data_IF_918583977443
#
_entry.id   IF_918583977443
#
_cell.length_a   1.000
_cell.length_b   1.000
_cell.length_c   1.000
_cell.angle_alpha   90.00
_cell.angle_beta   90.00
_cell.angle_gamma   90.00
#
_symmetry.space_group_name_H-M   'P 1'
#
loop_
_entity.id
_entity.type
_entity.pdbx_description
1 polymer ?
#
# COMPACT_ATOMS: atom_id res chain seq x y z
N UNK A 1 17.31 14.15 0.07
CA UNK A 1 16.10 14.96 -0.87
C UNK A 1 15.46 13.49 -1.24
N UNK A 2 14.21 14.05 -1.65
CA UNK A 2 13.42 13.41 -2.28
C UNK A 2 13.79 13.25 -3.49
N UNK A 3 13.42 11.98 -4.16
CA UNK A 3 13.61 11.34 -5.90
C UNK A 3 13.02 12.38 -6.25
N UNK A 4 11.49 13.12 -6.00
CA UNK A 4 11.07 14.02 -6.61
C UNK A 4 11.73 15.13 -7.13
N UNK A 5 12.23 15.88 -5.98
CA UNK A 5 13.23 17.25 -6.11
C UNK A 5 14.34 16.62 -6.85
N UNK A 6 15.24 15.88 -6.75
CA UNK A 6 16.63 15.48 -7.55
C UNK A 6 16.31 15.33 -9.50
N UNK A 7 14.44 15.28 -9.64
CA UNK A 7 14.75 14.55 -10.92
C UNK A 7 13.65 15.15 -11.52
N UNK A 8 12.99 16.19 -10.79
CA UNK A 8 11.82 16.87 -11.34
C UNK A 8 12.12 17.95 -12.76
N UNK A 9 13.10 18.88 -12.46
CA UNK A 9 13.46 19.59 -13.50
C UNK A 9 14.51 18.58 -14.27
N UNK A 10 14.91 17.35 -14.69
CA UNK A 10 15.09 16.99 -15.57
C UNK A 10 14.39 16.05 -16.03
N UNK A 11 13.06 16.12 -15.38
CA UNK A 11 11.57 15.60 -16.60
C UNK A 11 10.75 16.93 -16.72
N UNK A 12 10.56 17.38 -15.81
CA UNK A 12 9.24 18.40 -16.60
C UNK A 12 10.30 19.82 -17.14
N UNK A 13 10.51 19.27 -18.68
CA UNK A 13 11.22 20.41 -19.63
C UNK A 13 10.42 21.70 -19.91
N UNK A 14 10.00 22.10 -18.99
CA UNK A 14 9.04 23.70 -19.18
C UNK A 14 9.85 24.60 -20.05
N UNK A 15 11.08 24.71 -19.95
CA UNK A 15 11.43 25.86 -20.99
C UNK A 15 11.45 25.32 -22.33
N UNK A 16 11.76 24.12 -22.62
CA UNK A 16 11.49 23.30 -23.74
C UNK A 16 9.65 23.55 -24.74
N UNK A 17 10.28 24.09 -25.72
CA UNK A 17 9.16 24.61 -26.45
C UNK A 17 8.47 23.35 -26.88
N UNK A 18 9.22 22.54 -27.63
CA UNK A 18 8.36 21.28 -28.43
C UNK A 18 7.87 20.76 -27.18
N UNK A 19 8.32 20.50 -26.14
CA UNK A 19 7.75 19.26 -24.76
C UNK A 19 6.73 20.31 -24.62
N UNK A 20 6.81 21.71 -24.19
CA UNK A 20 5.35 22.33 -23.48
C UNK A 20 4.10 21.93 -24.92
N UNK A 21 4.55 21.84 -26.36
CA UNK A 21 3.57 21.63 -27.18
C UNK A 21 2.91 20.45 -27.38
N UNK A 22 3.85 19.50 -26.98
CA UNK A 22 3.08 17.98 -26.88
C UNK A 22 2.32 17.52 -25.58
N UNK A 23 2.96 18.16 -24.20
CA UNK A 23 1.71 18.13 -22.97
C UNK A 23 0.93 19.02 -23.26
N UNK A 24 0.81 20.58 -24.04
CA UNK A 24 -0.16 20.99 -24.13
C UNK A 24 -1.25 20.26 -25.24
N UNK A 25 -0.91 19.56 -25.92
CA UNK A 25 -1.87 18.55 -26.57
C UNK A 25 -2.21 17.29 -25.97
N UNK A 26 -1.36 17.08 -24.97
CA UNK A 26 -1.71 15.70 -23.70
C UNK A 26 -2.74 16.49 -22.71
N UNK A 27 -2.85 17.45 -22.19
CA UNK A 27 -3.24 18.41 -21.36
C UNK A 27 -5.02 17.92 -21.64
N UNK A 28 -5.32 18.09 -23.14
CA UNK A 28 -6.06 17.96 -23.83
C UNK A 28 -7.45 16.70 -22.92
N UNK A 29 -6.41 15.75 -23.40
CA UNK A 29 -7.22 14.45 -22.89
C UNK A 29 -7.14 14.16 -21.33
N UNK A 30 -5.98 14.61 -20.54
CA UNK A 30 -6.20 14.38 -18.86
C UNK A 30 -7.16 15.53 -18.66
N UNK A 31 -7.80 16.53 -19.27
CA UNK A 31 -8.57 17.47 -19.06
C UNK A 31 -10.11 16.64 -18.85
N UNK A 32 -10.14 15.97 -20.67
CA UNK A 32 -11.49 15.18 -20.52
C UNK A 32 -11.46 14.16 -19.21
N UNK A 33 -10.38 13.29 -19.14
CA UNK A 33 -10.73 12.54 -18.27
C UNK A 33 -11.02 12.90 -16.85
N UNK A 34 -10.62 13.99 -16.24
CA UNK A 34 -10.51 14.42 -15.33
C UNK A 34 -12.49 14.76 -15.07
N UNK A 35 -12.63 15.46 -15.69
CA UNK A 35 -14.18 15.43 -16.25
C UNK A 35 -14.80 14.32 -15.90
N UNK A 36 -14.47 13.33 -16.84
CA UNK A 36 -15.31 12.11 -16.89
C UNK A 36 -15.23 11.37 -15.21
N UNK A 37 -14.10 11.53 -14.86
CA UNK A 37 -13.97 10.84 -13.25
C UNK A 37 -14.79 11.49 -12.65
N UNK A 38 -15.50 12.39 -12.58
CA UNK A 38 -16.57 13.04 -11.90
C UNK A 38 -16.29 13.76 -10.06
N UNK A 39 -15.18 12.64 -9.21
CA UNK A 39 -14.65 13.32 -8.39
C UNK A 39 -14.22 14.41 -8.26
N UNK A 40 -13.41 14.83 -9.19
CA UNK A 40 -12.73 16.21 -9.51
C UNK A 40 -13.46 17.74 -9.66
N UNK A 41 -13.76 18.80 -8.86
CA UNK A 41 -14.60 19.81 -9.30
C UNK A 41 -13.90 20.62 -10.30
N UNK A 42 -14.47 21.06 -10.88
CA UNK A 42 -13.97 21.95 -12.37
C UNK A 42 -13.08 22.85 -11.85
N UNK A 43 -13.52 23.68 -10.82
CA UNK A 43 -12.63 24.86 -10.59
C UNK A 43 -11.67 24.68 -9.97
N UNK A 44 -11.16 23.31 -9.76
CA UNK A 44 -9.67 22.67 -9.29
C UNK A 44 -8.73 22.01 -10.43
N UNK A 45 -9.46 22.26 -11.35
CA UNK A 45 -8.50 22.32 -12.91
C UNK A 45 -7.68 22.53 -13.36
N UNK A 46 -7.67 24.14 -12.48
CA UNK A 46 -5.98 24.88 -12.62
C UNK A 46 -5.13 24.56 -11.81
N UNK A 47 -5.09 24.02 -11.08
CA UNK A 47 -4.25 23.08 -9.91
C UNK A 47 -3.64 21.78 -10.27
N UNK A 48 -4.67 20.67 -10.72
CA UNK A 48 -4.36 19.63 -11.64
C UNK A 48 -3.43 20.10 -13.31
N UNK A 49 -3.87 21.56 -13.87
CA UNK A 49 -3.17 21.96 -15.12
C UNK A 49 -1.61 22.53 -14.51
N UNK A 50 -1.43 23.39 -13.25
CA UNK A 50 -0.16 23.56 -12.79
C UNK A 50 0.65 22.54 -12.36
N UNK A 51 0.21 21.21 -11.76
CA UNK A 51 0.93 20.35 -11.31
C UNK A 51 1.04 18.79 -12.47
N UNK A 52 0.28 19.41 -13.94
CA UNK A 52 0.90 18.38 -15.11
C UNK A 52 1.59 19.15 -15.27
N UNK A 53 1.94 20.19 -15.43
CA UNK A 53 3.34 21.13 -16.25
C UNK A 53 4.00 20.88 -15.31
N UNK A 54 4.30 20.84 -14.46
CA UNK A 54 5.82 21.39 -13.47
C UNK A 54 5.91 20.40 -12.53
N UNK A 55 4.94 19.18 -12.53
CA UNK A 55 5.08 18.31 -10.91
C UNK A 55 5.14 18.85 -9.90
N UNK A 56 4.96 20.40 -9.54
CA UNK A 56 4.88 21.02 -8.48
C UNK A 56 4.09 21.65 -7.90
N UNK A 57 3.20 22.12 -7.27
CA UNK A 57 2.23 22.92 -6.41
C UNK A 57 2.56 23.89 -5.65
N UNK A 58 2.24 25.36 -6.28
CA UNK A 58 3.08 26.57 -5.00
C UNK A 58 1.73 26.75 -3.98
N UNK A 59 2.33 26.55 -2.99
CA UNK A 59 2.11 26.51 -1.49
C UNK A 59 1.46 27.78 -1.48
N UNK A 60 0.14 28.29 -0.78
CA UNK A 60 -0.55 27.56 0.03
C UNK A 60 -1.71 27.42 -0.69
N UNK A 61 -2.37 26.15 -1.31
CA UNK A 61 -3.00 25.52 -2.22
C UNK A 61 -5.23 25.59 -1.13
N UNK A 62 -5.50 26.86 -1.93
CA UNK A 62 -6.96 27.24 -0.76
C UNK A 62 -7.68 25.69 -0.33
N UNK A 63 -8.55 25.43 0.63
CA UNK A 63 -9.60 24.25 0.57
C UNK A 63 -10.67 24.68 -0.73
N UNK A 64 -10.98 23.01 -0.97
CA UNK A 64 -10.81 21.59 -0.75
C UNK A 64 -9.31 21.43 -1.32
N UNK A 65 -8.62 20.94 -1.09
CA UNK A 65 -7.36 20.50 -1.30
C UNK A 65 -7.80 19.61 -2.53
N UNK A 66 -7.15 19.85 -4.11
CA UNK A 66 -7.40 19.08 -5.46
C UNK A 66 -7.10 17.63 -5.38
N UNK A 67 -6.06 17.45 -4.46
CA UNK A 67 -5.42 16.06 -4.63
C UNK A 67 -6.31 15.21 -3.40
N UNK A 68 -6.63 15.75 -2.22
CA UNK A 68 -7.25 15.19 -0.95
C UNK A 68 -6.50 14.02 -0.32
N UNK A 69 -5.33 13.55 -0.44
CA UNK A 69 -4.61 12.35 -0.03
C UNK A 69 -4.59 11.27 -1.07
N UNK A 70 -4.25 11.68 -2.68
CA UNK A 70 -4.13 10.92 -3.66
C UNK A 70 -3.04 11.50 -4.79
N UNK A 71 -2.10 12.76 -4.33
CA UNK A 71 -1.60 13.58 -4.92
C UNK A 71 -0.24 12.55 -5.68
N UNK A 72 0.03 11.43 -5.26
CA UNK A 72 1.13 10.75 -5.74
C UNK A 72 0.69 10.13 -7.14
N UNK A 73 -0.86 9.23 -6.50
CA UNK A 73 -1.21 9.32 -7.97
C UNK A 73 -1.70 9.68 -9.20
N UNK A 74 -2.01 11.16 -8.83
CA UNK A 74 -2.06 11.89 -9.95
C UNK A 74 -0.61 12.42 -10.55
N UNK A 75 0.65 12.38 -9.29
CA UNK A 75 1.95 12.76 -10.25
C UNK A 75 2.47 11.63 -10.97
N UNK A 76 2.03 10.18 -10.29
CA UNK A 76 3.10 9.06 -11.56
C UNK A 76 2.03 9.39 -12.79
N UNK A 77 0.36 10.04 -12.81
CA UNK A 77 0.09 10.26 -14.08
C UNK A 77 0.25 10.80 -14.92
N UNK A 78 1.14 12.17 -14.08
CA UNK A 78 1.37 13.61 -14.83
C UNK A 78 2.75 13.37 -15.20
N UNK A 79 3.72 12.35 -14.49
CA UNK A 79 4.78 12.14 -14.50
C UNK A 79 5.16 12.18 -16.14
N UNK A 80 6.23 12.74 -16.77
CA UNK A 80 6.22 12.73 -18.23
C UNK A 80 6.84 11.14 -18.43
N UNK A 81 8.11 10.76 -17.84
CA UNK A 81 7.92 9.10 -17.81
C UNK A 81 7.27 7.73 -17.86
N UNK A 82 6.91 7.02 -18.76
CA UNK A 82 6.41 6.26 -18.28
C UNK A 82 7.22 4.97 -17.59
N UNK A 83 8.13 4.91 -16.31
CA UNK A 83 8.85 3.65 -15.94
C UNK A 83 8.81 3.51 -14.80
N UNK A 84 8.47 2.72 -13.99
CA UNK A 84 8.13 1.79 -13.13
C UNK A 84 8.79 1.98 -11.90
N UNK A 85 10.12 1.78 -11.93
CA UNK A 85 11.01 2.52 -11.31
C UNK A 85 11.15 3.76 -10.62
N UNK A 86 10.71 4.91 -11.56
CA UNK A 86 9.97 6.24 -11.08
C UNK A 86 8.85 6.16 -10.43
N UNK A 87 7.77 5.69 -10.71
CA UNK A 87 6.68 5.56 -10.16
C UNK A 87 6.66 5.01 -8.50
N UNK A 88 7.15 3.96 -8.50
CA UNK A 88 7.79 3.24 -6.74
C UNK A 88 8.91 4.73 -5.94
N UNK A 89 9.17 4.83 -6.66
CA UNK A 89 10.59 5.80 -5.90
C UNK A 89 9.41 7.46 -5.83
N UNK A 90 8.17 7.67 -6.56
CA UNK A 90 7.05 8.57 -6.03
C UNK A 90 6.32 8.49 -5.08
N UNK A 91 5.87 6.92 -5.47
CA UNK A 91 4.79 6.26 -4.23
C UNK A 91 5.61 6.30 -2.80
N UNK A 92 6.91 6.02 -2.74
CA UNK A 92 7.70 5.74 -1.69
C UNK A 92 7.94 7.56 -0.93
N UNK A 93 8.19 8.37 -2.25
CA UNK A 93 8.38 9.57 -1.30
C UNK A 93 6.92 10.33 -0.98
N UNK A 94 6.00 9.70 -1.39
CA UNK A 94 4.38 10.22 -0.95
C UNK A 94 3.81 9.30 0.01
N UNK A 95 4.66 8.09 0.61
CA UNK A 95 3.37 7.46 1.44
C UNK A 95 2.67 7.49 2.06
N UNK A 96 2.63 8.88 2.79
CA UNK A 96 1.09 9.10 2.72
C UNK A 96 -0.13 8.72 2.78
N UNK A 97 0.25 9.37 1.03
CA UNK A 97 -1.28 8.94 0.04
C UNK A 97 -1.74 7.24 -0.02
N UNK A 98 -0.42 6.48 0.46
CA UNK A 98 -0.89 4.94 -0.07
C UNK A 98 -1.80 4.32 0.30
N UNK A 99 -2.60 5.27 1.53
CA UNK A 99 -4.40 4.44 2.58
C UNK A 99 -5.43 4.91 0.84
N UNK A 100 -5.15 6.05 -0.05
CA UNK A 100 -5.88 6.23 0.03
C UNK A 100 -6.25 6.64 -1.85
N UNK A 101 -4.93 5.96 -2.37
CA UNK A 101 -4.47 5.69 -3.88
C UNK A 101 -5.31 4.78 -4.18
N UNK A 102 -5.33 3.37 -3.55
CA UNK A 102 -5.89 2.26 -3.97
C UNK A 102 -8.04 2.40 -3.76
N UNK A 103 -8.13 2.91 -2.56
CA UNK A 103 -10.01 3.49 -2.91
C UNK A 103 -10.42 4.22 -4.16
N UNK A 104 -9.29 5.51 -4.43
CA UNK A 104 -9.68 6.04 -5.21
C UNK A 104 -9.69 5.37 -6.81
N UNK A 105 -8.63 4.29 -6.76
CA UNK A 105 -8.55 3.40 -8.23
C UNK A 105 -10.17 2.46 -7.92
N UNK A 106 -10.49 2.16 -6.68
CA UNK A 106 -11.56 1.02 -6.81
C UNK A 106 -13.37 2.20 -6.66
N UNK A 107 -12.80 3.16 -6.49
CA UNK A 107 -14.38 4.09 -6.52
C UNK A 107 -14.29 4.77 -8.40
N UNK A 108 -13.30 4.19 -9.15
CA UNK A 108 -14.09 4.40 -10.55
C UNK A 108 -14.83 3.91 -11.00
N UNK A 109 -16.06 3.89 -11.25
CA UNK A 109 -17.09 3.37 -11.39
C UNK A 109 -16.98 2.31 -12.94
N UNK A 110 -16.77 2.99 -14.01
CA UNK A 110 -16.60 3.09 -15.00
C UNK A 110 -15.88 2.13 -15.82
N UNK A 111 -15.85 1.13 -15.82
CA UNK A 111 -14.63 -0.10 -16.87
C UNK A 111 -14.17 0.18 -18.02
N UNK A 112 -15.83 0.92 -18.91
CA UNK A 112 -15.25 1.26 -20.13
C UNK A 112 -14.70 2.64 -19.87
N UNK A 113 -13.84 3.04 -18.77
CA UNK A 113 -12.86 4.34 -18.48
C UNK A 113 -11.66 3.69 -18.75
N UNK A 114 -11.50 1.94 -19.14
CA UNK A 114 -10.09 1.51 -18.58
C UNK A 114 -9.95 0.71 -19.86
N UNK A 115 -10.79 1.31 -21.38
CA UNK A 115 -10.84 0.18 -22.63
C UNK A 115 -10.24 0.76 -23.67
N UNK A 116 -10.30 2.48 -23.38
CA UNK A 116 -9.52 2.82 -24.61
C UNK A 116 -8.21 3.25 -24.30
N UNK A 117 -7.24 3.27 -25.17
CA UNK A 117 -6.16 3.06 -26.13
C UNK A 117 -5.44 4.63 -25.13
N UNK A 118 -5.68 5.62 -24.65
CA UNK A 118 -5.82 6.30 -23.63
C UNK A 118 -5.90 6.29 -22.20
N UNK A 119 -7.20 5.27 -21.61
CA UNK A 119 -7.53 4.80 -20.57
C UNK A 119 -7.94 6.48 -19.93
N UNK A 120 -8.35 6.36 -18.16
CA UNK A 120 -7.96 7.00 -17.55
C UNK A 120 -7.28 8.06 -16.71
N UNK A 121 -6.22 7.17 -16.97
CA UNK A 121 -4.82 7.58 -16.03
C UNK A 121 -3.65 7.41 -17.62
N UNK A 122 -4.06 7.65 -18.40
CA UNK A 122 -3.27 7.99 -20.11
C UNK A 122 -2.12 6.41 -20.68
N UNK A 123 -2.97 5.32 -20.21
CA UNK A 123 -2.74 4.28 -20.23
C UNK A 123 -1.35 3.87 -19.59
N UNK A 124 -1.25 4.07 -18.31
CA UNK A 124 -0.52 4.05 -17.11
C UNK A 124 -0.91 3.03 -15.90
N UNK A 125 -2.03 2.89 -15.76
CA UNK A 125 -2.94 1.88 -15.38
C UNK A 125 -2.11 0.94 -14.39
N UNK A 126 -1.38 0.08 -15.61
CA UNK A 126 -0.45 -1.13 -15.25
C UNK A 126 0.49 -0.31 -14.37
N UNK A 127 1.30 0.50 -14.87
CA UNK A 127 2.53 1.21 -14.36
C UNK A 127 2.16 1.62 -12.65
N UNK A 128 0.83 2.19 -12.52
CA UNK A 128 0.31 2.79 -11.19
C UNK A 128 0.00 1.54 -10.52
N UNK A 129 -0.48 0.90 -10.79
CA UNK A 129 -0.94 -0.74 -10.21
C UNK A 129 0.19 -1.38 -9.72
N UNK A 130 1.27 -2.03 -10.64
CA UNK A 130 2.24 -2.32 -10.22
C UNK A 130 3.42 -1.43 -9.26
N UNK A 131 3.42 -0.54 -9.03
CA UNK A 131 4.13 0.69 -8.52
C UNK A 131 3.36 0.81 -7.16
N UNK A 132 2.32 0.78 -6.77
CA UNK A 132 1.13 0.60 -5.89
C UNK A 132 1.07 -0.86 -5.13
N UNK A 133 0.89 -1.86 -5.91
CA UNK A 133 0.39 -2.89 -5.41
C UNK A 133 1.03 -3.99 -6.46
N UNK A 134 2.54 -4.00 -6.35
CA UNK A 134 3.34 -5.09 -7.39
C UNK A 134 3.71 -6.59 -7.38
N UNK A 135 2.05 -7.14 -6.64
CA UNK A 135 1.85 -8.33 -6.40
C UNK A 135 0.30 -8.95 -6.87
N UNK A 136 -0.44 -7.68 -7.69
CA UNK A 136 -1.59 -7.97 -8.13
C UNK A 136 -1.53 -7.22 -9.67
N UNK A 137 -1.96 -8.58 -10.47
CA UNK A 137 -2.65 -8.52 -11.88
C UNK A 137 -3.62 -6.93 -11.99
N UNK A 138 -3.05 -5.84 -12.19
CA UNK A 138 -4.21 -4.85 -13.13
C UNK A 138 -5.30 -5.07 -13.28
N UNK A 139 -5.71 -6.25 -14.11
CA UNK A 139 -7.11 -6.34 -14.95
C UNK A 139 -7.98 -7.13 -13.67
N UNK A 140 -7.32 -7.67 -12.60
CA UNK A 140 -8.28 -7.98 -11.23
C UNK A 140 -8.28 -7.09 -11.17
N UNK A 141 -7.64 -5.83 -10.41
CA UNK A 141 -7.90 -4.41 -9.80
C UNK A 141 -8.74 -3.75 -10.26
N UNK A 142 -8.41 -3.66 -11.79
CA UNK A 142 -9.32 -2.73 -12.36
C UNK A 142 -10.78 -3.27 -13.11
N UNK A 143 -10.87 -4.71 -13.02
CA UNK A 143 -11.80 -5.19 -13.87
C UNK A 143 -13.07 -6.18 -12.92
N UNK A 144 -11.89 -6.57 -12.64
CA UNK A 144 -12.91 -8.36 -11.70
C UNK A 144 -13.98 -7.64 -10.61
N UNK A 145 -13.26 -6.68 -9.82
CA UNK A 145 -14.09 -5.91 -8.59
C UNK A 145 -14.68 -6.76 -8.20
N UNK A 146 -14.55 -8.10 -7.40
CA UNK A 146 -15.15 -8.61 -6.91
C UNK A 146 -15.95 -7.81 -5.79
N UNK A 147 -17.09 -8.68 -5.23
CA UNK A 147 -17.97 -8.25 -4.57
C UNK A 147 -16.94 -8.27 -2.78
N UNK A 148 -15.61 -9.02 -2.88
CA UNK A 148 -14.44 -9.03 -1.78
C UNK A 148 -13.50 -8.79 -2.56
N UNK A 149 -13.30 -7.61 -3.82
CA UNK A 149 -12.03 -6.93 -3.90
C UNK A 149 -10.92 -7.43 -2.64
N UNK A 150 -9.79 -8.05 -2.69
CA UNK A 150 -8.46 -8.00 -1.88
C UNK A 150 -8.60 -6.44 -1.81
N UNK A 151 -8.47 -6.08 -0.40
CA UNK A 151 -8.65 -4.88 -0.18
C UNK A 151 -7.29 -3.97 -0.49
N UNK A 152 -7.45 -3.12 -1.48
CA UNK A 152 -5.61 -2.75 -2.44
C UNK A 152 -5.20 -1.36 -1.21
N UNK A 153 -3.82 -1.42 -0.78
CA UNK A 153 -3.48 -0.79 -0.10
C UNK A 153 -3.76 -0.51 1.26
N UNK A 154 -3.56 -1.66 2.20
CA UNK A 154 -3.06 -0.93 3.35
C UNK A 154 -2.12 0.01 3.57
N UNK A 155 -2.25 1.15 4.67
CA UNK A 155 -0.88 2.15 4.94
C UNK A 155 -0.23 0.76 6.13
N UNK A 156 1.08 1.29 6.49
CA UNK A 156 1.84 0.25 7.26
C UNK A 156 0.94 0.27 8.68
N UNK A 157 0.68 1.22 9.34
CA UNK A 157 -0.34 1.00 10.74
C UNK A 157 -1.53 0.06 10.06
N UNK A 158 -2.02 -0.15 9.19
CA UNK A 158 -3.28 -0.93 9.03
C UNK A 158 -2.48 -2.44 8.36
N UNK A 159 -1.67 -2.24 7.57
CA UNK A 159 -1.21 -4.02 8.00
C UNK A 159 -1.03 -4.42 8.54
N UNK A 160 0.03 -4.07 9.94
CA UNK A 160 -0.23 -4.29 11.23
C UNK A 160 -1.30 -4.93 11.78
N UNK A 161 -2.44 -4.27 11.80
CA UNK A 161 -3.85 -4.53 12.31
C UNK A 161 -4.34 -5.85 11.30
N UNK A 162 -3.95 -5.95 9.97
CA UNK A 162 -4.37 -7.12 9.35
C UNK A 162 -3.85 -8.40 9.22
N UNK A 163 -2.35 -8.36 9.23
CA UNK A 163 -1.34 -9.21 9.95
C UNK A 163 -1.73 -9.72 10.65
N UNK A 164 -1.68 -9.14 12.00
CA UNK A 164 -2.14 -9.96 13.36
C UNK A 164 -3.31 -10.18 13.47
N UNK A 165 -4.57 -9.18 13.21
CA UNK A 165 -5.76 -10.07 13.44
C UNK A 165 -6.01 -11.51 12.53
N UNK A 166 -5.78 -11.42 11.24
CA UNK A 166 -5.79 -12.45 10.45
C UNK A 166 -4.64 -13.93 11.18
N UNK A 167 -3.42 -13.50 11.25
CA UNK A 167 -2.71 -14.78 11.51
C UNK A 167 -3.12 -15.06 13.07
N UNK A 168 -3.44 -14.14 13.87
CA UNK A 168 -4.26 -14.73 15.34
C UNK A 168 -5.31 -15.16 15.22
N UNK A 169 -6.31 -14.74 14.75
CA UNK A 169 -7.82 -15.79 14.00
C UNK A 169 -6.85 -17.09 13.69
N UNK A 170 -6.30 -17.27 13.04
CA UNK A 170 -5.84 -18.81 12.12
C UNK A 170 -5.44 -19.70 13.38
N UNK A 171 -4.77 -19.00 14.00
CA UNK A 171 -3.44 -19.74 15.24
C UNK A 171 -4.59 -19.69 16.51
N UNK A 172 -5.75 -19.29 16.64
CA UNK A 172 -6.14 -19.13 18.08
C UNK A 172 -7.80 -19.79 17.85
N UNK A 173 -8.25 -19.87 16.59
CA UNK A 173 -10.04 -20.05 16.48
C UNK A 173 -10.56 -21.09 15.69
N UNK A 174 -11.34 -21.95 16.32
CA UNK A 174 -12.14 -23.18 15.54
C UNK A 174 -12.38 -23.59 14.05
N UNK A 175 -12.75 -21.92 13.52
CA UNK A 175 -13.33 -21.80 12.60
C UNK A 175 -12.26 -21.51 11.53
N UNK A 176 -11.89 -21.90 10.74
CA UNK A 176 -10.46 -21.37 9.63
C UNK A 176 -11.16 -21.28 8.75
N UNK A 177 -10.70 -19.43 8.36
CA UNK A 177 -11.19 -18.94 7.36
C UNK A 177 -9.50 -18.87 6.49
N UNK A 178 -9.15 -19.87 5.68
CA UNK A 178 -8.41 -20.26 4.84
C UNK A 178 -8.25 -19.34 3.87
N UNK A 179 -9.53 -18.14 3.15
CA UNK A 179 -9.15 -17.26 2.72
C UNK A 179 -8.86 -15.83 3.14
N UNK A 180 -8.87 -15.14 4.60
CA UNK A 180 -8.45 -14.37 4.90
C UNK A 180 -7.09 -13.61 4.32
N UNK A 181 -7.08 -12.40 4.00
CA UNK A 181 -6.23 -12.16 3.27
C UNK A 181 -4.97 -11.49 4.34
N UNK A 182 -5.17 -11.47 5.66
CA UNK A 182 -3.64 -10.73 5.85
C UNK A 182 -2.98 -12.20 6.42
N UNK A 183 -3.02 -13.27 6.00
CA UNK A 183 -2.30 -14.28 6.35
C UNK A 183 -1.46 -14.50 5.15
N UNK A 184 -1.33 -13.97 3.93
CA UNK A 184 -0.73 -13.72 2.57
C UNK A 184 0.17 -12.23 2.33
N UNK A 185 0.32 -11.27 3.88
CA UNK A 185 0.58 -9.98 3.44
C UNK A 185 1.87 -9.83 4.32
N UNK A 186 2.49 -11.06 4.66
CA UNK A 186 3.41 -10.97 5.62
C UNK A 186 4.89 -10.42 5.34
N UNK A 187 5.02 -10.75 3.63
CA UNK A 187 5.94 -10.46 2.62
C UNK A 187 6.01 -8.51 3.01
N UNK A 188 5.07 -8.29 2.38
CA UNK A 188 4.44 -6.06 2.64
C UNK A 188 4.40 -6.00 4.05
N UNK A 189 4.04 -6.58 5.31
CA UNK A 189 4.47 -6.35 6.66
C UNK A 189 5.74 -5.81 6.63
N UNK A 190 6.58 -7.10 6.37
CA UNK A 190 8.25 -7.46 6.94
C UNK A 190 8.35 -6.15 5.86
N UNK A 191 8.28 -5.78 4.46
CA UNK A 191 8.79 -4.19 4.34
C UNK A 191 8.25 -3.22 4.85
N UNK A 192 7.14 -3.32 5.35
CA UNK A 192 6.67 -2.20 5.52
C UNK A 192 6.81 -1.67 7.44
N UNK A 193 7.36 -2.60 8.05
CA UNK A 193 8.26 -2.55 9.51
C UNK A 193 9.72 -2.57 9.03
N UNK A 194 10.15 -2.58 8.14
CA UNK A 194 11.71 -2.11 7.40
C UNK A 194 12.13 -0.68 7.55
N UNK A 195 11.36 0.09 6.46
CA UNK A 195 11.12 1.16 5.71
C UNK A 195 10.52 2.45 6.42
N UNK A 196 9.25 1.55 6.76
CA UNK A 196 8.17 2.72 8.01
C UNK A 196 7.76 2.56 9.20
N UNK A 197 8.86 1.66 9.90
CA UNK A 197 8.54 1.57 11.61
C UNK A 197 8.39 3.03 12.20
N UNK A 198 9.21 3.90 11.66
CA UNK A 198 8.90 5.25 12.47
C UNK A 198 7.38 6.05 12.65
N UNK A 199 6.93 5.24 11.60
CA UNK A 199 5.74 5.95 10.99
C UNK A 199 4.81 5.04 11.82
N UNK A 200 4.47 4.08 11.89
CA UNK A 200 3.77 2.98 12.32
C UNK A 200 4.31 3.24 13.76
N UNK A 201 4.94 2.71 14.25
CA UNK A 201 5.10 3.18 16.30
C UNK A 201 4.63 4.69 16.84
N UNK A 202 4.97 5.49 16.17
CA UNK A 202 3.98 6.86 16.36
C UNK A 202 2.82 7.04 16.00
N UNK A 203 2.20 6.15 15.13
CA UNK A 203 1.01 5.88 15.10
C UNK A 203 0.23 5.85 16.26
N UNK A 204 -1.26 6.91 16.53
CA UNK A 204 -1.84 6.93 17.75
C UNK A 204 -2.41 5.61 18.28
N UNK A 205 -2.87 4.87 17.28
CA UNK A 205 -3.22 3.77 18.17
C UNK A 205 -1.73 1.99 17.94
N UNK A 206 -0.56 2.41 17.85
CA UNK A 206 0.30 1.27 18.13
C UNK A 206 0.52 0.94 19.77
N UNK A 207 0.75 1.64 20.23
CA UNK A 207 0.76 1.39 21.84
C UNK A 207 -0.41 -0.23 22.00
N UNK A 208 -1.56 0.22 21.55
CA UNK A 208 -2.14 -1.19 21.38
C UNK A 208 -1.84 -2.55 20.50
N UNK A 209 -2.11 -1.86 19.50
CA UNK A 209 -1.15 -2.44 18.29
C UNK A 209 -0.22 -3.26 18.63
N UNK A 210 1.00 -2.93 19.34
CA UNK A 210 1.88 -3.40 19.83
C UNK A 210 1.94 -4.39 20.49
N UNK A 211 0.68 -4.48 21.65
CA UNK A 211 0.44 -5.37 22.04
C UNK A 211 -0.03 -6.92 21.91
N UNK A 212 -0.86 -6.02 21.00
CA UNK A 212 -1.23 -7.78 19.97
C UNK A 212 -0.42 -8.04 18.75
N UNK A 213 0.22 -7.56 18.53
CA UNK A 213 1.75 -7.93 17.61
C UNK A 213 2.26 -8.78 18.31
N UNK A 214 2.92 -8.96 19.52
CA UNK A 214 3.38 -9.26 20.20
C UNK A 214 2.61 -10.77 20.98
N UNK A 215 1.54 -10.34 20.96
CA UNK A 215 0.36 -12.04 21.64
C UNK A 215 0.65 -12.79 20.34
N UNK A 216 0.43 -12.21 19.32
CA UNK A 216 0.20 -12.96 18.44
C UNK A 216 1.45 -13.49 17.64
N UNK A 217 3.05 -13.03 18.03
CA UNK A 217 3.92 -13.99 17.42
C UNK A 217 4.01 -14.68 19.10
N UNK A 218 3.46 -14.60 20.17
CA UNK A 218 3.55 -15.54 20.90
C UNK A 218 3.07 -16.88 20.90
N UNK A 219 1.70 -16.33 19.89
CA UNK A 219 0.52 -17.73 19.37
C UNK A 219 1.73 -18.68 18.61
N UNK A 220 2.14 -17.86 17.29
CA UNK A 220 2.99 -18.74 17.06
C UNK A 220 4.29 -19.86 17.54
N UNK A 221 4.89 -18.95 18.87
CA UNK A 221 5.75 -19.91 19.72
C UNK A 221 5.14 -21.22 20.23
N UNK A 222 4.04 -21.11 21.11
CA UNK A 222 3.19 -21.78 21.87
C UNK A 222 2.09 -22.75 21.11
N UNK A 223 2.33 -22.86 19.53
CA UNK A 223 1.25 -23.11 18.34
C UNK A 223 0.90 -25.02 19.05
N UNK A 224 2.03 -25.45 19.41
CA UNK A 224 2.02 -26.82 19.72
C UNK A 224 1.87 -27.21 20.89
N UNK A 225 1.54 -26.44 22.57
CA UNK A 225 1.47 -26.38 23.41
C UNK A 225 -0.34 -26.30 23.57
N UNK A 226 -0.85 -26.43 22.39
CA UNK A 226 -2.40 -26.06 22.28
C UNK A 226 -3.11 -27.51 22.61
N UNK A 227 -3.89 -27.76 23.50
CA UNK A 227 -4.71 -28.99 23.75
C UNK A 227 -5.50 -29.99 22.66
N UNK A 228 -5.73 -28.87 21.56
CA UNK A 228 -6.18 -29.39 20.17
C UNK A 228 -5.21 -29.72 19.35
N UNK A 229 -3.63 -29.20 19.49
CA UNK A 229 -3.02 -29.01 18.29
C UNK A 229 -2.63 -30.52 17.42
N UNK A 230 -3.34 -31.60 17.94
CA UNK A 230 -3.20 -32.98 16.84
C UNK A 230 -4.38 -32.70 15.74
N UNK A 231 -5.79 -31.90 16.33
CA UNK A 231 -6.59 -32.18 15.64
C UNK A 231 -6.88 -30.59 14.72
N UNK A 232 -5.66 -30.42 14.91
CA UNK A 232 -5.83 -28.54 13.75
C UNK A 232 -5.72 -29.24 12.30
N UNK A 233 -6.31 -28.11 11.80
CA UNK A 233 -6.55 -27.93 10.32
C UNK A 233 -4.98 -28.21 9.80
N UNK A 234 -4.70 -28.94 8.71
CA UNK A 234 -3.12 -29.44 8.38
C UNK A 234 -2.52 -27.84 7.78
N UNK A 235 -4.18 -27.01 7.01
CA UNK A 235 -3.72 -25.64 6.61
C UNK A 235 -2.75 -24.88 7.66
N UNK A 236 -3.48 -25.13 8.65
CA UNK A 236 -2.83 -24.06 9.66
C UNK A 236 -1.69 -24.23 10.19
N UNK A 237 -1.52 -25.39 10.49
CA UNK A 237 -0.11 -26.20 10.75
C UNK A 237 1.09 -25.79 9.53
N UNK A 238 0.82 -25.99 8.36
CA UNK A 238 1.54 -25.46 7.63
C UNK A 238 1.59 -24.00 7.52
N UNK A 239 0.88 -23.53 7.70
CA UNK A 239 1.25 -22.16 7.68
C UNK A 239 1.88 -21.66 8.75
N UNK A 240 1.62 -21.91 10.09
CA UNK A 240 2.45 -21.41 10.94
C UNK A 240 3.71 -22.10 11.22
N UNK A 241 4.54 -23.02 10.58
CA UNK A 241 5.23 -23.87 10.47
C UNK A 241 6.17 -22.85 9.30
N UNK A 242 5.62 -22.28 8.30
CA UNK A 242 6.38 -21.66 7.43
C UNK A 242 6.95 -20.18 7.79
N UNK A 243 5.82 -19.80 8.59
CA UNK A 243 5.78 -18.41 9.64
C UNK A 243 7.78 -18.77 11.00
N UNK A 244 7.24 -19.85 11.17
CA UNK A 244 8.34 -19.83 12.22
C UNK A 244 9.43 -20.78 11.61
N UNK A 245 9.62 -20.93 10.61
CA UNK A 245 10.77 -21.00 10.25
C UNK A 245 11.63 -19.65 9.76
N UNK A 246 10.86 -18.90 9.13
CA UNK A 246 10.83 -17.04 8.71
C UNK A 246 11.80 -16.96 9.81
N UNK A 247 11.23 -17.18 11.33
CA UNK A 247 11.62 -15.76 12.37
C UNK A 247 13.24 -16.80 12.75
N UNK A 248 12.87 -18.18 12.78
CA UNK A 248 13.83 -18.69 13.31
C UNK A 248 14.81 -18.86 12.16
N UNK A 249 15.10 -18.94 11.43
CA UNK A 249 16.11 -18.52 9.75
C UNK A 249 16.27 -16.78 9.86
N UNK A 250 15.63 -16.16 10.52
CA UNK A 250 16.30 -14.47 9.75
C UNK A 250 15.90 -14.50 9.12
N UNK A 251 14.15 -14.76 8.18
CA UNK A 251 14.14 -14.03 6.56
C UNK A 251 13.22 -13.05 7.01
N UNK A 252 12.77 -12.84 7.77
CA UNK A 252 12.40 -10.56 8.13
C UNK A 252 13.26 -10.00 8.25
N UNK A 253 13.31 -8.84 8.34
CA UNK A 253 13.79 -7.50 8.78
C UNK A 253 14.08 -7.57 10.11
N UNK A 254 14.95 -7.18 10.45
CA UNK A 254 15.60 -7.34 12.01
C UNK A 254 14.60 -6.57 13.01
N UNK A 255 14.04 -5.61 12.82
CA UNK A 255 12.61 -5.22 13.87
C UNK A 255 11.98 -6.00 14.22
N UNK A 256 11.70 -6.71 12.78
CA UNK A 256 10.57 -8.05 13.36
C UNK A 256 11.20 -8.89 14.08
N UNK A 257 12.11 -9.27 13.88
CA UNK A 257 13.13 -10.57 14.38
C UNK A 257 13.58 -10.03 15.67
N UNK A 258 13.63 -8.57 16.30
CA UNK A 258 13.74 -8.42 17.54
C UNK A 258 12.81 -8.27 18.51
N UNK A 259 11.43 -7.87 17.68
CA UNK A 259 10.50 -8.68 18.18
C UNK A 259 9.88 -10.27 18.92
N UNK A 260 10.42 -10.82 18.04
CA UNK A 260 10.00 -12.36 17.91
C UNK A 260 11.17 -12.68 19.02
N UNK A 261 12.25 -12.31 19.02
CA UNK A 261 13.37 -12.63 20.05
C UNK A 261 13.13 -12.47 21.36
N UNK A 262 12.51 -10.80 21.64
CA UNK A 262 12.08 -10.69 22.76
C UNK A 262 10.80 -11.61 23.11
N UNK A 263 9.78 -11.68 22.45
CA UNK A 263 8.34 -12.70 22.93
C UNK A 263 8.87 -13.62 23.15
N UNK A 264 10.34 -14.62 22.17
CA UNK A 264 11.14 -16.15 22.34
C UNK A 264 11.27 -16.02 23.88
N UNK A 265 12.73 -15.57 23.76
CA UNK A 265 12.93 -14.93 26.02
C UNK A 265 11.88 -14.76 26.48
N UNK A 266 11.06 -14.53 26.79
CA UNK A 266 9.81 -14.32 27.30
C UNK A 266 8.87 -15.68 27.95
N UNK A 267 9.09 -16.21 26.59
CA UNK A 267 8.31 -17.34 26.56
C UNK A 267 9.20 -19.15 27.05
N UNK A 268 10.33 -18.77 26.87
CA UNK A 268 11.44 -19.63 27.48
C UNK A 268 11.47 -19.46 28.90
N UNK A 269 11.10 -17.88 29.61
CA UNK A 269 11.02 -17.63 30.98
C UNK A 269 9.62 -17.89 32.11
N UNK A 270 8.85 -18.79 30.85
CA UNK A 270 7.55 -18.92 31.43
C UNK A 270 6.62 -17.28 32.03
N UNK A 271 6.98 -16.28 31.37
CA UNK A 271 6.23 -14.69 31.66
C UNK A 271 4.74 -14.89 31.11
N UNK A 272 3.87 -13.65 31.65
CA UNK A 272 2.70 -13.90 31.48
C UNK A 272 2.55 -13.52 30.32
N UNK A 273 1.74 -13.73 29.30
CA UNK A 273 1.03 -13.47 27.97
C UNK A 273 0.87 -11.80 28.12
N UNK A 274 1.27 -11.24 26.73
CA UNK A 274 1.62 -9.42 26.22
C UNK A 274 0.60 -9.02 26.82
N UNK A 275 0.16 -8.28 28.24
CA UNK A 275 -1.02 -7.51 28.79
C UNK A 275 -1.60 -6.44 28.37
#
# INVERSE_FOLDING_TARGET
MSYIEEHRSKVFLVDDKEWVTQRKQEWKQVKANLNKMGAIPKRLHKYHKEYFFTGHLEEPVMPPSPFAGVKALFLMWYWPEKKLDAYKNIYIDNYQDAMRIPRFLNSIRAQENFTTEYSIFGGREELIVKAVCPFLDYKTVIFEKPNNSPVIGFGPSWLVGFVENHTRHLLTAQDVCVYAPGQYLWPQFDYAFEHYFDYIVNGSDWSSGEKFFKRMLRNILMFEDRDDFENIHPYVKSFRDELFNKFENGEFCQRLLDYYAEQKSEYEQSAPFPS
#
